data_IF_671473103854
#
_entry.id   IF_671473103854
#
_cell.length_a   1.000
_cell.length_b   1.000
_cell.length_c   1.000
_cell.angle_alpha   90.00
_cell.angle_beta   90.00
_cell.angle_gamma   90.00
#
_symmetry.space_group_name_H-M   'P 1'
#
loop_
_entity.id
_entity.type
_entity.pdbx_description
1 polymer ?
#
# COMPACT_ATOMS: atom_id res chain seq x y z
N UNK A 1 0.11 -25.27 0.02
CA UNK A 1 0.07 -23.60 0.26
C UNK A 1 -0.87 -23.35 0.40
N UNK A 2 -0.95 -22.62 1.86
CA UNK A 2 -1.57 -21.84 2.49
C UNK A 2 -2.30 -21.18 2.26
N UNK A 3 -3.90 -21.10 2.51
CA UNK A 3 -4.61 -20.39 1.67
C UNK A 3 -5.21 -19.39 1.69
N UNK A 4 -4.15 -18.22 2.32
CA UNK A 4 -4.33 -17.18 3.11
C UNK A 4 -2.70 -16.56 3.05
N UNK A 5 -2.32 -17.00 1.99
CA UNK A 5 -0.80 -15.55 1.86
C UNK A 5 -1.26 -14.22 1.48
N UNK A 6 -2.37 -13.79 0.89
CA UNK A 6 -2.32 -12.65 0.14
C UNK A 6 -3.47 -11.45 1.35
N UNK A 7 -3.11 -10.86 1.58
CA UNK A 7 -3.71 -9.24 2.30
C UNK A 7 -5.17 -8.76 1.56
N UNK A 8 -5.01 -9.48 0.65
CA UNK A 8 -6.56 -8.96 -0.13
C UNK A 8 -6.07 -8.07 -1.67
N UNK A 9 -7.02 -7.55 -2.63
CA UNK A 9 -7.05 -7.23 -3.49
C UNK A 9 -7.17 -5.66 -4.16
N UNK A 10 -6.00 -5.24 -5.19
CA UNK A 10 -6.58 -3.83 -5.30
C UNK A 10 -7.08 -3.97 -7.17
N UNK A 11 -8.37 -3.62 -7.29
CA UNK A 11 -8.89 -3.47 -8.41
C UNK A 11 -8.20 -1.81 -9.40
N UNK A 12 -7.76 -2.30 -10.54
CA UNK A 12 -8.03 -1.14 -11.55
C UNK A 12 -8.93 -1.26 -12.41
N UNK A 13 -9.40 -0.19 -13.24
CA UNK A 13 -9.66 -0.06 -14.40
C UNK A 13 -8.27 -0.45 -15.54
N UNK A 14 -8.31 -1.01 -16.73
CA UNK A 14 -7.58 -1.54 -17.32
C UNK A 14 -6.84 0.17 -18.06
N UNK A 15 -8.42 0.65 -18.91
CA UNK A 15 -7.56 2.04 -18.97
C UNK A 15 -7.51 3.08 -18.39
N UNK A 16 -7.16 4.56 -19.35
CA UNK A 16 -6.78 5.80 -18.68
C UNK A 16 -7.87 6.64 -18.02
N UNK A 17 -7.99 7.23 -17.00
CA UNK A 17 -9.16 7.73 -16.24
C UNK A 17 -8.38 8.96 -15.82
N UNK A 18 -9.02 9.90 -15.32
CA UNK A 18 -8.69 11.18 -14.77
C UNK A 18 -8.26 11.19 -13.45
N UNK A 19 -6.76 11.62 -12.70
CA UNK A 19 -6.63 12.22 -11.76
C UNK A 19 -7.98 12.23 -10.61
N UNK A 20 -8.65 13.13 -10.99
CA UNK A 20 -9.62 13.26 -9.62
C UNK A 20 -10.72 12.53 -9.79
N UNK A 21 -10.35 11.27 -10.75
CA UNK A 21 -11.69 10.19 -10.47
C UNK A 21 -10.67 9.28 -9.87
N UNK A 22 -9.52 9.19 -9.19
CA UNK A 22 -8.91 7.90 -9.05
C UNK A 22 -9.34 7.20 -7.50
N UNK A 23 -10.32 7.54 -6.86
CA UNK A 23 -11.03 6.96 -5.40
C UNK A 23 -12.14 6.25 -6.12
N UNK A 24 -12.56 6.51 -7.21
CA UNK A 24 -13.83 5.61 -8.33
C UNK A 24 -13.13 4.75 -8.77
N UNK A 25 -11.88 4.55 -9.42
CA UNK A 25 -11.45 3.67 -10.10
C UNK A 25 -10.00 2.61 -9.62
N UNK A 26 -9.76 2.85 -8.81
CA UNK A 26 -8.59 2.15 -7.98
C UNK A 26 -9.03 1.44 -6.24
N UNK A 27 -10.47 0.68 -6.42
CA UNK A 27 -10.53 0.30 -4.23
C UNK A 27 -10.00 -0.63 -4.37
N UNK A 28 -9.31 -0.95 -3.32
CA UNK A 28 -8.78 -1.75 -2.34
C UNK A 28 -9.73 -3.02 -1.49
N UNK A 29 -9.45 -4.05 -1.50
CA UNK A 29 -10.21 -4.65 -0.30
C UNK A 29 -9.19 -5.06 0.57
N UNK A 30 -9.30 -5.27 1.91
CA UNK A 30 -8.15 -6.02 2.38
C UNK A 30 -9.19 -7.25 3.25
N UNK A 31 -8.66 -8.39 3.08
CA UNK A 31 -8.78 -9.46 4.29
C UNK A 31 -9.73 -9.22 5.31
N UNK A 32 -10.84 -9.29 6.21
CA UNK A 32 -11.12 -9.45 7.61
C UNK A 32 -9.81 -10.00 8.33
N UNK A 33 -9.71 -8.96 9.82
CA UNK A 33 -8.82 -9.70 10.60
C UNK A 33 -7.10 -9.38 10.11
N UNK A 34 -6.88 -9.02 9.01
CA UNK A 34 -5.39 -8.92 8.20
C UNK A 34 -5.00 -7.39 8.80
N UNK A 35 -5.73 -5.99 8.97
CA UNK A 35 -5.51 -5.27 9.60
C UNK A 35 -5.41 -5.42 11.18
N UNK A 36 -4.19 -5.31 11.90
CA UNK A 36 -3.67 -5.78 13.46
C UNK A 36 -3.38 -4.29 14.52
N UNK A 37 -3.64 -2.88 13.74
CA UNK A 37 -3.65 -1.91 14.55
C UNK A 37 -4.36 -1.28 13.73
N UNK A 38 -4.83 0.02 14.28
CA UNK A 38 -5.75 1.23 14.00
C UNK A 38 -4.72 2.20 14.15
N UNK A 39 -3.39 2.30 14.58
CA UNK A 39 -2.33 3.39 14.29
C UNK A 39 -2.16 3.56 12.37
N UNK A 40 -2.24 4.93 12.48
CA UNK A 40 -1.98 5.03 10.87
C UNK A 40 -0.27 5.31 10.89
N UNK A 41 0.33 4.56 10.19
CA UNK A 41 1.51 4.53 9.65
C UNK A 41 2.30 5.81 9.42
N UNK A 42 1.32 7.05 8.19
CA UNK A 42 1.39 8.04 8.38
C UNK A 42 1.54 9.52 9.41
N UNK A 43 1.14 8.86 10.89
CA UNK A 43 1.53 9.63 12.05
C UNK A 43 2.96 8.98 12.88
N UNK A 44 3.35 7.61 12.43
CA UNK A 44 4.46 7.16 13.09
C UNK A 44 5.65 8.15 12.89
N UNK A 45 6.96 7.89 13.38
CA UNK A 45 7.94 8.59 13.20
C UNK A 45 8.71 8.13 11.99
N UNK A 46 9.43 9.08 11.27
CA UNK A 46 10.50 9.00 10.35
C UNK A 46 11.61 8.35 10.39
N UNK A 47 11.84 6.74 10.47
CA UNK A 47 12.96 6.27 10.66
C UNK A 47 13.60 5.97 8.76
N UNK A 48 14.83 6.70 9.33
CA UNK A 48 15.84 6.45 7.48
C UNK A 48 16.03 5.62 7.25
N UNK A 49 15.89 5.45 5.87
CA UNK A 49 16.35 3.95 5.21
C UNK A 49 17.96 3.86 5.23
N UNK A 50 18.73 2.91 5.51
CA UNK A 50 19.85 2.97 5.61
C UNK A 50 20.56 3.10 3.64
N UNK A 51 20.02 3.13 3.05
CA UNK A 51 20.32 3.59 2.12
C UNK A 51 21.62 4.44 1.40
N UNK A 52 21.96 5.49 2.39
CA UNK A 52 23.18 6.27 2.25
C UNK A 52 24.27 5.68 1.94
N UNK A 53 24.16 4.62 2.30
CA UNK A 53 25.83 4.08 2.29
C UNK A 53 26.55 3.73 0.56
N UNK A 54 26.08 4.49 0.02
CA UNK A 54 27.05 4.19 -1.52
C UNK A 54 26.92 5.32 -2.33
N UNK A 55 26.87 6.54 -1.35
CA UNK A 55 27.29 7.75 -2.28
C UNK A 55 28.39 8.27 -1.71
N UNK A 56 29.64 7.76 -2.53
CA UNK A 56 30.96 8.24 -2.28
C UNK A 56 31.63 8.13 -4.09
N UNK A 57 31.44 9.46 -4.18
CA UNK A 57 32.36 9.88 -5.71
C UNK A 57 32.43 9.37 -7.13
#
# INVERSE_FOLDING_TARGET
>A
MGKDICEGFVVRKMEQFRYNDFALNMPKWVRPHHVKTDEHWMYREVVLNQLLANSED
#
